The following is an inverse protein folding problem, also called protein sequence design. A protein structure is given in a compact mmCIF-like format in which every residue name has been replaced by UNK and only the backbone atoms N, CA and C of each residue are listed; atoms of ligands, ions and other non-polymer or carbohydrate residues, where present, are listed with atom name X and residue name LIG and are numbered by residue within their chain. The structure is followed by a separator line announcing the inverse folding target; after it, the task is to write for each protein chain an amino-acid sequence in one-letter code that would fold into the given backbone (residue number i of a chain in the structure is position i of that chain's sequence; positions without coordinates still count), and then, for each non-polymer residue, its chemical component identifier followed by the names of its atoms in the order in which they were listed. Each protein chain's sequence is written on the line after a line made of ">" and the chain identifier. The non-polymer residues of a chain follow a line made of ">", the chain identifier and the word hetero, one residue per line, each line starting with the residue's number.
data_IF_486082082504
#
_entry.id   IF_486082082504
#
_cell.length_a   1.000
_cell.length_b   1.000
_cell.length_c   1.000
_cell.angle_alpha   90.00
_cell.angle_beta   90.00
_cell.angle_gamma   90.00
#
_symmetry.space_group_name_H-M   'P 1'
#
loop_
_entity.id
_entity.type
_entity.pdbx_description
1 polymer ?
#
# COMPACT_ATOMS: atom_id res chain seq x y z
N UNK A 1 -56.01 8.25 -12.77
CA UNK A 1 -56.50 7.52 -14.31
C UNK A 1 -56.43 5.73 -13.99
N UNK A 2 -57.60 5.18 -14.21
CA UNK A 2 -57.51 3.71 -13.54
C UNK A 2 -56.89 3.06 -15.40
N UNK A 3 -55.60 2.25 -15.46
CA UNK A 3 -55.45 1.19 -16.26
C UNK A 3 -56.44 0.10 -16.26
N UNK A 4 -57.11 0.48 -17.59
CA UNK A 4 -57.75 -0.57 -17.73
C UNK A 4 -56.77 -1.96 -18.63
N UNK A 5 -55.73 -2.94 -17.54
CA UNK A 5 -55.05 -3.63 -18.14
C UNK A 5 -56.03 -5.11 -18.23
N UNK A 6 -56.16 -5.79 -19.36
CA UNK A 6 -56.11 -7.20 -19.53
C UNK A 6 -55.72 -8.05 -18.38
N UNK A 7 -56.21 -8.95 -17.64
CA UNK A 7 -55.98 -9.91 -16.93
C UNK A 7 -54.52 -10.47 -17.39
N UNK A 8 -54.06 -10.74 -18.40
CA UNK A 8 -52.53 -11.76 -18.81
C UNK A 8 -51.94 -10.28 -19.23
N UNK A 9 -52.29 -9.38 -19.86
CA UNK A 9 -51.31 -7.56 -19.71
C UNK A 9 -50.54 -7.21 -17.99
N UNK A 10 -52.22 -7.61 -17.40
CA UNK A 10 -51.29 -7.21 -15.73
C UNK A 10 -50.20 -8.52 -14.87
N UNK A 11 -50.56 -9.31 -15.24
CA UNK A 11 -49.82 -11.02 -15.14
C UNK A 11 -48.27 -10.85 -15.53
N UNK A 12 -48.90 -10.55 -16.79
CA UNK A 12 -46.98 -10.10 -17.80
C UNK A 12 -45.86 -8.83 -17.01
N UNK A 13 -46.84 -8.22 -16.84
CA UNK A 13 -46.44 -7.30 -16.61
C UNK A 13 -45.81 -6.71 -14.63
N UNK A 14 -46.24 -7.78 -13.85
CA UNK A 14 -46.23 -8.35 -12.71
C UNK A 14 -44.89 -9.34 -12.73
N UNK A 15 -44.48 -10.16 -13.76
CA UNK A 15 -43.22 -10.71 -14.12
C UNK A 15 -42.67 -10.01 -14.69
N UNK A 16 -42.77 -9.47 -15.86
CA UNK A 16 -41.91 -8.07 -15.93
C UNK A 16 -41.15 -7.43 -15.07
N UNK A 17 -41.87 -6.87 -13.97
CA UNK A 17 -41.57 -5.72 -13.42
C UNK A 17 -40.51 -6.71 -11.92
N UNK A 18 -41.17 -7.82 -11.73
CA UNK A 18 -40.38 -8.85 -10.66
C UNK A 18 -38.99 -9.31 -11.63
N UNK A 19 -38.97 -9.57 -12.87
CA UNK A 19 -38.04 -10.18 -13.07
C UNK A 19 -36.81 -8.97 -13.41
N UNK A 20 -37.45 -7.63 -13.74
CA UNK A 20 -36.51 -6.31 -13.45
C UNK A 20 -35.86 -5.67 -12.58
N UNK A 21 -36.74 -6.30 -11.47
CA UNK A 21 -36.28 -6.15 -9.97
C UNK A 21 -34.69 -7.28 -9.50
N UNK A 22 -35.28 -8.38 -9.72
CA UNK A 22 -34.19 -9.27 -9.56
C UNK A 22 -32.87 -9.00 -10.38
N UNK A 23 -33.04 -8.60 -11.81
CA UNK A 23 -32.06 -8.17 -12.66
C UNK A 23 -31.26 -6.85 -11.91
N UNK A 24 -31.72 -6.12 -11.46
CA UNK A 24 -31.34 -4.80 -11.13
C UNK A 24 -30.48 -5.17 -9.60
N UNK A 25 -31.38 -5.98 -8.79
CA UNK A 25 -30.99 -6.20 -7.14
C UNK A 25 -29.47 -7.15 -7.39
N UNK A 26 -29.33 -8.48 -8.35
CA UNK A 26 -28.29 -9.07 -9.02
C UNK A 26 -26.83 -8.08 -9.26
N UNK A 27 -27.29 -7.11 -10.52
CA UNK A 27 -26.19 -6.18 -11.01
C UNK A 27 -25.64 -5.29 -9.33
N UNK A 28 -26.58 -4.82 -8.82
CA UNK A 28 -25.92 -3.51 -7.85
C UNK A 28 -25.66 -4.80 -7.02
N UNK A 29 -26.00 -6.21 -6.18
CA UNK A 29 -25.12 -7.09 -5.43
C UNK A 29 -23.79 -7.56 -6.49
N UNK A 30 -23.63 -7.43 -7.44
CA UNK A 30 -21.99 -7.93 -8.34
C UNK A 30 -21.27 -6.58 -8.42
N UNK A 31 -21.40 -5.17 -8.40
CA UNK A 31 -21.01 -3.87 -8.76
C UNK A 31 -20.51 -3.76 -6.94
N UNK A 32 -21.03 -3.95 -6.10
CA UNK A 32 -21.04 -4.05 -4.39
C UNK A 32 -19.99 -4.75 -4.47
N UNK A 33 -20.01 -6.28 -4.71
CA UNK A 33 -18.21 -7.24 -4.11
C UNK A 33 -17.48 -6.87 -4.73
N UNK A 34 -17.50 -6.09 -6.47
CA UNK A 34 -16.48 -5.56 -6.62
C UNK A 34 -15.74 -4.22 -6.32
N UNK A 35 -16.52 -3.69 -5.79
CA UNK A 35 -15.94 -2.51 -5.05
C UNK A 35 -15.32 -2.68 -4.24
N UNK A 36 -15.69 -3.41 -2.83
CA UNK A 36 -15.61 -3.88 -1.48
C UNK A 36 -14.41 -4.93 -1.86
N UNK A 37 -14.46 -5.59 -2.59
CA UNK A 37 -13.06 -6.70 -3.33
C UNK A 37 -12.00 -5.96 -3.68
N UNK A 38 -12.03 -4.75 -3.86
CA UNK A 38 -11.06 -3.76 -4.55
C UNK A 38 -10.66 -2.71 -3.39
N UNK A 39 -11.29 -2.50 -2.53
CA UNK A 39 -10.72 -1.91 -1.49
C UNK A 39 -10.24 -2.61 -0.49
N UNK A 40 -10.48 -4.00 -0.36
CA UNK A 40 -9.72 -4.67 0.68
C UNK A 40 -8.57 -5.42 0.12
N UNK A 41 -8.93 -5.70 -1.32
CA UNK A 41 -6.78 -6.07 -2.15
C UNK A 41 -6.18 -5.26 -2.00
N UNK A 42 -6.51 -3.84 -2.20
CA UNK A 42 -5.67 -2.87 -2.24
C UNK A 42 -5.05 -2.68 -0.53
N UNK A 43 -6.05 -2.66 0.41
CA UNK A 43 -5.50 -2.49 1.87
C UNK A 43 -4.86 -3.44 2.31
N UNK A 44 -4.62 -5.12 1.95
CA UNK A 44 -4.47 -6.09 1.83
C UNK A 44 -2.32 -5.87 0.53
N UNK A 45 -2.78 -5.33 -0.07
CA UNK A 45 -1.65 -5.28 -0.88
C UNK A 45 -0.98 -3.67 0.00
N UNK A 46 -1.66 -2.50 0.12
CA UNK A 46 -0.81 -1.56 1.00
C UNK A 46 -0.38 -1.81 2.33
N UNK A 47 -1.17 -2.75 2.82
CA UNK A 47 0.01 -3.12 4.19
C UNK A 47 1.14 -4.15 3.71
N UNK A 48 0.96 -4.97 2.80
CA UNK A 48 2.37 -5.44 2.63
C UNK A 48 3.59 -4.86 2.00
N UNK A 49 3.20 -3.37 1.25
CA UNK A 49 4.37 -2.79 0.46
C UNK A 49 4.59 -1.73 1.46
N UNK A 50 3.75 -1.71 2.63
CA UNK A 50 4.14 -0.57 4.10
C UNK A 50 4.96 -1.93 4.81
N UNK A 51 5.26 -3.22 5.06
CA UNK A 51 5.64 -4.18 5.62
C UNK A 51 7.08 -4.02 4.88
N UNK A 52 6.85 -4.44 3.62
CA UNK A 52 8.32 -4.09 2.83
C UNK A 52 9.67 -3.15 3.29
N UNK A 53 8.38 -1.68 3.72
CA UNK A 53 9.31 -0.23 3.76
C UNK A 53 9.96 -0.37 5.19
N UNK A 54 9.22 -0.79 6.14
CA UNK A 54 9.53 -1.10 7.04
C UNK A 54 10.60 -2.22 7.89
N UNK A 55 9.94 -3.73 6.85
CA UNK A 55 11.50 -4.26 6.67
C UNK A 55 12.80 -4.12 6.62
N UNK A 56 13.01 -2.89 5.45
CA UNK A 56 14.23 -1.95 4.94
C UNK A 56 14.61 -0.98 5.78
N UNK A 57 13.81 -0.46 6.67
CA UNK A 57 14.19 0.07 7.65
C UNK A 57 15.07 -0.58 9.01
N UNK A 58 14.46 -1.60 9.06
CA UNK A 58 14.84 -2.63 10.15
C UNK A 58 16.08 -2.87 9.69
N UNK A 59 16.75 -3.51 8.58
CA UNK A 59 17.42 -3.41 7.91
C UNK A 59 19.02 -3.16 7.88
N UNK A 60 18.32 -1.26 7.70
CA UNK A 60 19.09 0.06 7.98
C UNK A 60 19.47 -0.21 9.13
N UNK A 61 18.67 -0.20 10.25
CA UNK A 61 19.15 -0.57 11.42
C UNK A 61 20.02 -1.18 11.97
N UNK A 62 20.02 -2.01 11.52
CA UNK A 62 20.72 -3.76 11.86
C UNK A 62 22.10 -3.14 11.14
N UNK A 63 22.75 -2.49 10.24
CA UNK A 63 23.96 -1.72 9.39
C UNK A 63 24.09 -1.09 10.53
N UNK A 64 23.49 0.27 10.88
CA UNK A 64 23.86 0.85 11.83
C UNK A 64 24.40 0.45 13.57
N UNK A 65 23.78 -0.22 13.82
CA UNK A 65 24.03 -1.27 15.28
C UNK A 65 25.62 -1.94 15.12
N UNK A 66 25.46 -2.39 13.81
CA UNK A 66 27.20 -3.09 13.40
C UNK A 66 28.00 -2.15 13.51
N UNK A 67 27.59 -0.92 12.91
CA UNK A 67 28.94 0.29 12.83
C UNK A 67 29.30 0.51 14.15
N UNK A 68 28.08 0.91 14.99
CA UNK A 68 28.28 1.21 15.79
C UNK A 68 29.05 0.54 16.94
N UNK A 69 28.45 -0.94 16.86
CA UNK A 69 29.53 -1.84 17.55
C UNK A 69 31.20 -1.55 17.44
N UNK A 70 31.23 -1.87 16.24
CA UNK A 70 32.60 -1.63 16.00
C UNK A 70 33.65 -0.57 16.26
N UNK A 71 32.37 0.50 16.32
CA UNK A 71 33.32 1.80 16.98
C UNK A 71 32.99 1.94 17.99
N UNK A 72 32.65 1.11 18.94
CA UNK A 72 32.50 0.78 20.66
C UNK A 72 33.64 0.25 21.08
N UNK A 73 33.68 -0.90 20.69
CA UNK A 73 34.48 -2.02 20.60
C UNK A 73 36.20 -2.30 20.18
N UNK A 74 35.90 -1.09 19.19
CA UNK A 74 37.42 -0.74 18.06
C UNK A 74 37.88 -2.40 17.81
N UNK A 75 37.22 -3.32 17.70
CA UNK A 75 37.61 -4.58 16.90
C UNK A 75 37.14 -4.83 15.44
N UNK A 76 37.91 -4.72 14.63
CA UNK A 76 37.61 -4.84 13.28
C UNK A 76 37.30 -6.15 12.91
N UNK A 77 38.26 -6.74 12.70
CA UNK A 77 37.99 -8.41 12.47
C UNK A 77 36.72 -9.12 12.60
N UNK A 78 36.52 -9.35 13.74
CA UNK A 78 35.26 -9.58 13.91
C UNK A 78 33.82 -9.38 13.27
N UNK A 79 33.76 -8.02 13.34
CA UNK A 79 32.90 -7.47 12.88
C UNK A 79 32.73 -7.05 11.71
N UNK A 80 34.19 -7.01 10.85
CA UNK A 80 33.70 -6.81 9.46
C UNK A 80 32.95 -7.86 8.75
N UNK A 81 32.91 -8.97 8.69
CA UNK A 81 31.98 -10.33 8.34
C UNK A 81 30.43 -10.05 8.46
N UNK A 82 30.14 -9.54 9.63
CA UNK A 82 28.91 -9.29 10.25
C UNK A 82 28.51 -8.11 9.54
N UNK A 83 29.11 -7.26 9.30
CA UNK A 83 29.02 -5.49 8.38
C UNK A 83 28.68 -6.20 6.88
N UNK A 84 29.26 -6.51 6.54
CA UNK A 84 29.51 -6.76 4.98
C UNK A 84 28.12 -7.78 4.78
N UNK A 85 27.82 -8.87 5.56
CA UNK A 85 26.60 -9.75 5.35
C UNK A 85 25.47 -8.76 5.71
N UNK A 86 25.32 -7.59 6.67
CA UNK A 86 24.35 -7.08 6.94
C UNK A 86 24.23 -5.83 5.90
N UNK A 87 24.92 -5.16 5.19
CA UNK A 87 24.93 -4.68 4.49
C UNK A 87 24.39 -5.35 2.35
N UNK A 88 24.74 -6.59 2.91
CA UNK A 88 24.14 -7.41 1.74
C UNK A 88 22.64 -7.69 2.07
N UNK A 89 22.56 -8.20 3.48
CA UNK A 89 21.36 -8.50 3.29
C UNK A 89 20.34 -7.06 3.23
N UNK A 90 20.55 -6.15 3.52
CA UNK A 90 20.04 -4.89 3.20
C UNK A 90 19.77 -4.39 1.40
N UNK A 91 21.17 -4.71 1.19
CA UNK A 91 20.63 -4.57 -0.32
C UNK A 91 19.59 -5.65 -1.10
N UNK A 92 19.96 -6.65 -0.86
CA UNK A 92 19.24 -7.78 -1.58
C UNK A 92 17.71 -7.68 -1.22
N UNK A 93 16.95 -6.79 0.27
CA UNK A 93 15.52 -6.38 0.53
C UNK A 93 15.02 -5.44 0.31
N UNK A 94 16.17 -4.52 -0.37
CA UNK A 94 16.36 -3.05 -1.46
C UNK A 94 16.38 -3.43 -2.57
N UNK A 95 16.63 -4.41 -3.50
CA UNK A 95 16.12 -4.65 -4.56
C UNK A 95 14.96 -5.66 -4.31
N UNK A 96 14.28 -6.51 -3.58
CA UNK A 96 13.03 -7.12 -3.06
C UNK A 96 12.06 -5.56 -3.54
N UNK A 97 12.24 -4.93 -2.98
CA UNK A 97 11.13 -3.05 -2.70
C UNK A 97 11.12 -2.92 -4.18
N UNK A 98 12.29 -2.89 -4.95
CA UNK A 98 11.97 -2.56 -6.08
C UNK A 98 11.22 -3.28 -7.39
N UNK A 99 11.61 -4.68 -7.08
CA UNK A 99 10.70 -5.48 -8.13
C UNK A 99 9.55 -5.57 -7.71
N UNK A 100 8.89 -4.72 -6.73
CA UNK A 100 7.22 -4.70 -6.70
C UNK A 100 6.69 -3.55 -7.22
N UNK A 101 5.99 -3.61 -7.74
CA UNK A 101 4.96 -2.21 -8.11
C UNK A 101 4.37 -1.61 -6.66
N UNK A 102 5.39 -0.82 -6.49
CA UNK A 102 4.70 0.06 -5.17
C UNK A 102 2.87 1.08 -5.17
N UNK A 103 2.14 0.95 -4.93
CA UNK A 103 0.45 1.51 -5.15
C UNK A 103 -0.17 0.74 -6.08
N UNK A 104 -1.26 1.12 -6.45
CA UNK A 104 -2.52 0.85 -7.39
C UNK A 104 -2.50 1.15 -8.63
N UNK A 105 -2.60 2.42 -8.33
CA UNK A 105 -2.66 3.43 -9.45
C UNK A 105 -1.47 3.55 -10.58
N UNK A 106 -1.20 4.03 -11.83
CA UNK A 106 -0.51 4.25 -12.62
C UNK A 106 0.66 5.17 -12.43
N UNK A 107 -0.23 6.53 -11.73
CA UNK A 107 0.24 7.73 -11.50
C UNK A 107 1.01 7.44 -9.58
N UNK A 108 0.36 6.55 -8.52
CA UNK A 108 1.48 6.24 -7.78
C UNK A 108 2.22 5.27 -7.69
N UNK A 109 2.70 4.39 -8.88
CA UNK A 109 3.36 3.23 -8.79
C UNK A 109 4.58 4.53 -9.40
N UNK A 110 4.10 5.71 -10.57
CA UNK A 110 5.47 6.29 -11.03
C UNK A 110 5.93 7.12 -10.19
N UNK A 111 5.29 7.63 -9.14
CA UNK A 111 6.12 8.33 -7.91
C UNK A 111 6.81 7.82 -7.42
N UNK A 112 6.15 6.18 -6.54
CA UNK A 112 6.75 5.47 -5.83
C UNK A 112 8.28 4.92 -6.46
N UNK A 113 7.88 4.86 -7.92
CA UNK A 113 9.39 4.20 -8.72
C UNK A 113 10.25 5.00 -8.69
N UNK A 114 10.18 6.40 -8.17
CA UNK A 114 11.24 7.96 -8.17
C UNK A 114 11.67 7.76 -7.06
N UNK A 115 10.71 7.03 -5.43
CA UNK A 115 11.22 7.35 -4.29
C UNK A 115 11.89 6.01 -4.43
N UNK A 116 11.86 4.93 -4.56
CA UNK A 116 12.19 3.53 -5.24
C UNK A 116 14.07 3.62 -5.49
N UNK A 117 13.91 4.59 -6.64
CA UNK A 117 15.11 4.84 -7.24
C UNK A 117 16.15 5.56 -6.49
N UNK A 118 15.76 6.60 -5.64
CA UNK A 118 16.39 7.72 -4.78
C UNK A 118 17.07 6.67 -3.67
N UNK A 119 16.35 5.43 -3.28
CA UNK A 119 16.50 4.71 -1.97
C UNK A 119 17.80 3.88 -2.53
N UNK A 120 17.55 3.65 -3.97
CA UNK A 120 19.06 2.85 -4.75
C UNK A 120 20.13 3.19 -4.16
N UNK A 121 20.03 4.72 -4.56
CA UNK A 121 21.41 5.83 -4.34
C UNK A 121 21.55 5.89 -3.34
N UNK A 122 20.71 5.79 -2.34
CA UNK A 122 21.22 5.85 -0.80
C UNK A 122 21.76 4.85 -0.34
N UNK A 123 21.51 3.43 -0.83
CA UNK A 123 22.15 1.82 -0.78
C UNK A 123 23.52 1.95 -1.32
N UNK A 124 23.80 2.23 -2.42
CA UNK A 124 25.03 2.27 -2.69
C UNK A 124 25.77 3.39 -2.38
N UNK A 125 25.30 4.68 -2.17
CA UNK A 125 26.12 5.47 -0.84
C UNK A 125 26.48 4.62 0.63
N UNK A 126 25.10 3.77 1.05
CA UNK A 126 25.47 3.85 2.85
C UNK A 126 26.49 2.44 1.83
N UNK A 127 26.75 1.75 0.91
CA UNK A 127 27.68 0.27 0.43
C UNK A 127 29.11 1.11 0.70
N UNK A 128 29.47 2.18 -0.29
CA UNK A 128 30.81 3.30 -0.56
C UNK A 128 30.73 3.28 1.06
N UNK A 129 30.32 3.88 1.97
CA UNK A 129 30.36 5.02 3.27
C UNK A 129 30.92 3.65 4.30
N UNK A 130 30.28 2.68 4.82
CA UNK A 130 30.82 1.73 5.01
C UNK A 130 31.86 0.71 4.52
N UNK A 131 32.25 0.86 3.42
CA UNK A 131 33.91 0.68 3.06
C UNK A 131 34.42 0.79 3.57
N UNK A 132 34.52 2.64 3.27
CA UNK A 132 35.64 3.58 3.44
C UNK A 132 35.66 3.72 5.20
N UNK A 133 34.77 3.29 5.84
CA UNK A 133 34.07 3.56 7.38
C UNK A 133 35.41 2.14 7.74
N UNK A 134 35.37 0.94 7.28
CA UNK A 134 36.13 -0.59 6.83
C UNK A 134 37.71 0.10 7.00
N UNK A 135 38.28 0.42 5.57
CA UNK A 135 39.16 0.41 5.39
C UNK A 135 40.31 1.72 6.54
N UNK A 136 39.52 3.06 7.35
CA UNK A 136 39.83 3.76 8.45
C UNK A 136 39.70 2.98 9.45
N UNK A 137 38.85 2.67 9.86
CA UNK A 137 39.27 1.60 11.07
C UNK A 137 40.04 0.60 10.99
N UNK A 138 40.59 -0.27 10.10
CA UNK A 138 41.68 -0.96 9.89
C UNK A 138 42.86 -0.31 9.81
N UNK A 139 42.96 0.70 9.29
CA UNK A 139 44.03 1.43 9.58
C UNK A 139 44.02 2.43 11.21
N UNK A 140 43.33 2.02 11.69
CA UNK A 140 42.98 2.34 13.49
C UNK A 140 42.59 3.78 13.56
N UNK A 141 42.55 4.35 12.27
CA UNK A 141 42.24 5.95 12.54
C UNK A 141 40.74 6.34 12.78
N UNK A 142 40.35 5.77 14.29
CA UNK A 142 39.14 5.26 14.62
C UNK A 142 38.54 7.13 14.79
N UNK A 143 39.17 8.22 15.12
CA UNK A 143 38.53 9.64 15.07
C UNK A 143 37.77 9.55 13.77
N UNK A 144 38.35 9.30 12.45
CA UNK A 144 37.83 9.66 11.49
C UNK A 144 36.76 8.87 11.15
N UNK A 145 36.31 7.70 11.49
CA UNK A 145 35.91 6.19 11.05
C UNK A 145 34.35 7.03 12.08
N UNK A 146 34.65 7.49 13.24
CA UNK A 146 33.56 8.09 14.08
C UNK A 146 32.89 9.69 13.47
N UNK A 147 33.74 10.30 12.58
CA UNK A 147 33.33 11.43 12.11
C UNK A 147 32.62 10.96 10.71
N UNK A 148 32.82 9.88 10.00
CA UNK A 148 32.04 8.97 9.00
C UNK A 148 30.59 8.83 9.31
N UNK A 149 30.63 8.10 10.84
CA UNK A 149 29.75 7.65 11.20
C UNK A 149 28.76 9.14 12.06
N UNK A 150 29.30 9.50 12.22
CA UNK A 150 28.00 10.84 12.52
C UNK A 150 27.89 12.05 11.84
N UNK A 151 28.50 12.29 10.39
CA UNK A 151 28.24 13.03 9.63
C UNK A 151 27.84 12.45 8.58
N UNK A 152 28.20 11.06 7.31
CA UNK A 152 27.63 10.63 6.12
C UNK A 152 26.91 9.86 6.30
N UNK A 153 26.91 9.09 7.68
CA UNK A 153 25.71 7.87 7.93
C UNK A 153 24.72 8.51 8.50
N UNK A 154 24.94 9.46 9.00
CA UNK A 154 23.99 10.24 9.38
C UNK A 154 22.88 10.73 8.89
N UNK A 155 23.27 11.86 8.01
CA UNK A 155 23.13 12.26 6.54
C UNK A 155 22.20 11.03 5.64
N UNK A 156 23.22 10.00 5.45
CA UNK A 156 22.43 9.07 4.01
C UNK A 156 21.01 8.60 5.25
N UNK A 157 21.17 8.35 6.74
CA UNK A 157 20.24 7.59 7.46
C UNK A 157 18.83 8.73 7.51
N UNK A 158 19.11 10.36 7.12
CA UNK A 158 17.72 11.40 7.35
C UNK A 158 16.95 11.35 6.01
N UNK A 159 18.05 10.94 5.16
CA UNK A 159 17.65 11.03 3.30
C UNK A 159 16.71 9.52 2.99
N UNK A 160 16.99 8.62 4.04
CA UNK A 160 16.39 7.56 3.66
C UNK A 160 15.18 7.28 4.95
N UNK A 161 15.41 7.74 5.98
CA UNK A 161 13.66 7.94 6.49
C UNK A 161 13.16 8.59 5.93
N UNK A 162 13.29 10.01 5.61
CA UNK A 162 12.24 10.99 4.57
C UNK A 162 11.88 10.01 3.30
N UNK A 163 12.88 9.08 3.09
CA UNK A 163 12.25 8.55 1.63
C UNK A 163 11.62 7.39 1.63
N UNK A 164 11.77 6.91 3.06
CA UNK A 164 10.71 5.44 3.52
C UNK A 164 9.22 6.44 3.88
N UNK A 165 9.30 7.67 4.79
CA UNK A 165 8.19 8.61 5.25
C UNK A 165 7.38 8.33 3.97
N UNK A 166 7.98 9.28 3.27
CA UNK A 166 7.44 9.31 2.09
C UNK A 166 6.90 8.49 0.68
N UNK A 167 7.47 7.17 0.97
CA UNK A 167 7.18 5.72 -0.03
C UNK A 167 5.80 5.86 1.15
N UNK A 168 5.60 5.30 2.32
CA UNK A 168 4.64 4.83 3.55
C UNK A 168 3.27 5.63 3.32
N UNK A 169 3.93 7.07 3.26
CA UNK A 169 2.79 7.95 3.17
C UNK A 169 1.97 7.41 1.65
N UNK A 170 2.47 7.95 0.37
CA UNK A 170 1.63 7.53 -0.33
C UNK A 170 0.73 6.05 -0.28
N UNK A 171 1.33 5.55 -0.12
CA UNK A 171 0.70 3.90 -0.06
C UNK A 171 -0.61 4.25 0.55
N UNK A 172 -0.05 4.76 1.72
CA UNK A 172 -1.65 5.47 2.47
C UNK A 172 -2.91 6.12 2.31
N UNK A 173 -1.92 7.31 1.52
CA UNK A 173 -2.77 7.93 0.97
C UNK A 173 -4.03 7.50 0.21
N UNK A 174 -3.11 6.60 -0.66
CA UNK A 174 -3.87 5.73 -1.73
C UNK A 174 -4.85 4.76 -1.49
N UNK A 175 -4.83 3.91 0.12
CA UNK A 175 -5.62 2.91 0.42
C UNK A 175 -6.76 3.67 1.26
N UNK A 176 -6.93 4.89 1.69
CA UNK A 176 -7.26 5.92 2.23
C UNK A 176 -8.34 6.55 1.26
N UNK A 177 -7.85 6.66 0.34
CA UNK A 177 -8.33 7.33 -0.58
C UNK A 177 -9.41 6.10 -1.28
N UNK A 178 -9.12 4.92 -1.87
CA UNK A 178 -9.85 4.14 -1.82
C UNK A 178 -11.25 2.89 -0.76
N UNK A 179 -10.83 3.38 -0.06
CA UNK A 179 -11.56 3.26 1.62
C UNK A 179 -12.63 4.27 1.27
N UNK A 180 -12.28 5.69 0.91
CA UNK A 180 -13.35 6.56 1.07
C UNK A 180 -14.88 6.56 -0.45
N UNK A 181 -13.79 5.84 -1.75
CA UNK A 181 -14.34 6.08 -2.55
C UNK A 181 -15.01 4.71 -2.36
N UNK A 182 -14.94 3.34 -2.06
CA UNK A 182 -15.61 2.54 -1.21
C UNK A 182 -16.95 3.01 -0.60
N UNK A 183 -16.54 4.06 0.52
CA UNK A 183 -17.99 4.15 1.50
C UNK A 183 -18.67 5.21 0.53
N UNK A 184 -18.17 5.97 -0.69
CA UNK A 184 -19.28 7.00 -1.03
C UNK A 184 -20.22 5.87 -1.92
N UNK A 185 -19.53 5.08 -2.07
CA UNK A 185 -20.51 4.13 -3.23
C UNK A 185 -20.91 3.17 -2.56
N UNK A 186 -20.81 3.12 -1.40
CA UNK A 186 -22.04 2.23 -0.41
C UNK A 186 -23.06 2.93 0.34
N UNK A 187 -22.67 4.46 0.27
CA UNK A 187 -23.69 5.16 0.63
C UNK A 187 -25.26 5.30 -0.54
N UNK A 188 -24.23 5.51 -1.99
CA UNK A 188 -25.01 5.70 -3.10
C UNK A 188 -25.69 3.96 -3.49
N UNK A 189 -25.29 3.16 -2.98
CA UNK A 189 -25.45 1.57 -3.01
C UNK A 189 -26.97 1.99 -1.81
N UNK A 190 -27.03 2.41 -0.75
CA UNK A 190 -28.12 2.39 0.22
C UNK A 190 -28.81 3.54 -0.29
N UNK A 191 -28.74 4.17 -0.97
CA UNK A 191 -29.72 4.94 -2.03
C UNK A 191 -30.69 4.42 -2.87
N UNK A 192 -30.31 3.32 -3.83
CA UNK A 192 -30.71 2.76 -4.96
C UNK A 192 -31.23 1.62 -4.34
N UNK A 193 -30.63 1.04 -3.13
CA UNK A 193 -31.70 -0.12 -2.29
C UNK A 193 -33.10 0.32 -2.00
N UNK A 194 -32.67 1.86 -1.50
CA UNK A 194 -34.21 2.50 -0.98
C UNK A 194 -35.02 2.60 -1.76
N UNK A 195 -34.78 3.16 -2.90
CA UNK A 195 -35.13 3.68 -4.38
C UNK A 195 -36.10 2.04 -4.75
N UNK A 196 -35.28 1.10 -5.00
CA UNK A 196 -35.85 -0.28 -5.06
C UNK A 196 -36.75 -0.79 -4.42
N UNK A 197 -36.77 -0.70 -3.15
CA UNK A 197 -37.63 -0.80 -2.32
C UNK A 197 -38.93 -0.07 -1.82
N UNK A 198 -38.72 0.87 -2.03
CA UNK A 198 -39.90 2.11 -2.70
C UNK A 198 -40.44 1.43 -4.05
N UNK A 199 -40.32 1.59 -4.89
CA UNK A 199 -40.91 0.60 -6.14
C UNK A 199 -41.73 -0.21 -6.07
N UNK A 200 -40.44 -0.90 -5.21
CA UNK A 200 -41.30 -2.34 -5.36
C UNK A 200 -42.55 -2.39 -4.44
N UNK A 201 -42.46 -1.64 -3.30
CA UNK A 201 -43.99 -1.21 -3.00
C UNK A 201 -44.99 -0.71 -3.03
N UNK A 202 -44.42 0.14 -4.25
CA UNK A 202 -45.56 0.81 -4.76
C UNK A 202 -46.02 -0.18 -6.19
N UNK A 203 -45.42 -0.90 -6.47
CA UNK A 203 -45.80 -1.44 -7.54
C UNK A 203 -46.93 -3.00 -7.09
N UNK A 204 -46.41 -3.26 -5.83
CA UNK A 204 -47.15 -4.36 -4.98
C UNK A 204 -48.81 -3.65 -5.00
N UNK A 205 -48.27 -2.28 -4.74
CA UNK A 205 -49.90 -1.77 -4.09
C UNK A 205 -50.61 -1.14 -5.46
N UNK A 206 -50.36 -1.23 -6.33
CA UNK A 206 -51.10 -0.96 -7.45
C UNK A 206 -51.71 -2.11 -7.95
N UNK A 207 -50.93 -3.33 -7.98
CA UNK A 207 -51.68 -4.50 -7.91
C UNK A 207 -52.61 -4.95 -6.98
N UNK A 208 -54.39 -4.83 -7.75
CA UNK A 208 -55.01 -4.91 -6.56
C UNK A 208 -55.63 -6.40 -6.29
N UNK A 209 -55.17 -6.36 -5.18
CA UNK A 209 -55.67 -8.01 -4.18
C UNK A 209 -57.38 -8.25 -4.93
N UNK A 210 -57.28 -9.21 -5.94
CA UNK A 210 -58.77 -10.15 -5.75
C UNK A 210 -58.45 -11.49 -6.10
#
# INVERSE_FOLDING_TARGET
>A
MKLHLSIGQRLALGFFVMGALVFVASSIGVWYSMVTGRAIDATQQGIKQVEGAVNLQLRWSEVAAVVDNMLLTRQTSLVEQQLENTVNEFNEQLIAVQNQPLGQSPEVVAQNQKIVGDLQLLGAELTNIVAELKAVAQEGRWARAQTLRHTELASIQRRFDEAIEQLSSNIQAEVDGLAIESGRTQNIFRIYWSITVIVALVSYAFIPAR
#
